data_IF_175215928172
#
_entry.id   IF_175215928172
#
_cell.length_a   1.000
_cell.length_b   1.000
_cell.length_c   1.000
_cell.angle_alpha   90.00
_cell.angle_beta   90.00
_cell.angle_gamma   90.00
#
_symmetry.space_group_name_H-M   'P 1'
#
loop_
_entity.id
_entity.type
_entity.pdbx_description
1 polymer ?
#
# COMPACT_ATOMS: atom_id res chain seq x y z
N UNK A 1 13.91 0.09 -15.39
CA UNK A 1 13.88 0.52 -13.72
C UNK A 1 14.70 1.94 -13.85
N UNK A 2 13.45 2.78 -13.43
CA UNK A 2 14.28 4.68 -13.55
C UNK A 2 14.98 4.81 -12.45
N UNK A 3 16.15 5.06 -12.30
CA UNK A 3 17.08 5.70 -11.01
C UNK A 3 17.28 7.10 -11.28
N UNK A 4 17.01 7.78 -9.93
CA UNK A 4 17.50 9.20 -10.13
C UNK A 4 18.91 9.17 -10.01
N UNK A 5 18.96 10.65 -10.83
CA UNK A 5 20.29 11.15 -11.49
C UNK A 5 21.33 11.64 -9.80
N UNK A 6 22.07 11.17 -9.84
CA UNK A 6 22.90 11.63 -8.44
C UNK A 6 23.80 12.62 -8.84
N UNK A 7 23.88 13.54 -7.92
CA UNK A 7 24.72 14.93 -8.69
C UNK A 7 26.03 15.05 -8.58
N UNK A 8 26.50 15.32 -9.57
CA UNK A 8 28.54 15.18 -10.07
C UNK A 8 28.73 16.18 -9.07
N UNK A 9 30.16 15.56 -8.33
CA UNK A 9 31.33 16.12 -7.47
C UNK A 9 31.33 17.63 -8.65
N UNK A 10 31.75 18.61 -7.39
CA UNK A 10 31.86 20.18 -7.85
C UNK A 10 31.26 20.53 -9.69
N UNK A 11 30.15 19.86 -9.71
CA UNK A 11 29.19 20.54 -10.65
C UNK A 11 27.71 20.89 -10.00
N UNK A 12 27.30 21.64 -10.80
CA UNK A 12 25.50 22.00 -10.78
C UNK A 12 24.97 20.74 -11.36
N UNK A 13 23.95 20.06 -10.89
CA UNK A 13 23.08 19.39 -11.07
C UNK A 13 22.40 19.93 -12.64
N UNK A 14 22.26 19.76 -13.75
CA UNK A 14 21.00 20.18 -14.78
C UNK A 14 19.92 20.17 -14.47
N UNK A 15 19.00 21.49 -14.93
CA UNK A 15 17.80 21.33 -14.38
C UNK A 15 16.80 20.58 -14.80
N UNK A 16 16.89 19.85 -15.83
CA UNK A 16 16.12 18.93 -16.29
C UNK A 16 16.43 17.43 -15.11
N UNK A 17 17.49 17.65 -14.81
CA UNK A 17 17.47 16.01 -13.69
C UNK A 17 17.36 16.00 -12.62
N UNK A 18 16.78 17.60 -12.06
CA UNK A 18 16.38 17.70 -10.70
C UNK A 18 14.64 17.89 -10.95
N UNK A 19 14.15 18.36 -12.46
CA UNK A 19 13.24 17.89 -12.48
C UNK A 19 12.49 16.62 -12.72
N UNK A 20 13.39 15.51 -13.39
CA UNK A 20 13.04 14.49 -13.50
C UNK A 20 13.10 13.74 -12.04
N UNK A 21 14.36 13.88 -11.49
CA UNK A 21 14.39 13.61 -9.77
C UNK A 21 13.16 13.88 -8.73
N UNK A 22 12.37 15.16 -9.17
CA UNK A 22 11.44 15.74 -8.00
C UNK A 22 10.33 15.23 -8.64
N UNK A 23 9.85 14.67 -10.03
CA UNK A 23 9.00 14.10 -10.50
C UNK A 23 9.08 12.55 -9.72
N UNK A 24 10.23 12.01 -9.83
CA UNK A 24 10.05 10.51 -9.07
C UNK A 24 9.91 10.58 -7.80
N UNK A 25 10.68 11.38 -6.80
CA UNK A 25 10.76 11.53 -5.43
C UNK A 25 9.01 11.74 -4.96
N UNK A 26 8.14 12.21 -5.53
CA UNK A 26 7.01 12.63 -5.55
C UNK A 26 6.18 11.47 -5.62
N UNK A 27 6.59 10.72 -6.59
CA UNK A 27 5.74 9.03 -6.51
C UNK A 27 6.58 8.04 -5.34
N UNK A 28 8.31 8.31 -5.22
CA UNK A 28 8.70 7.39 -4.32
C UNK A 28 8.22 7.71 -2.50
N UNK A 29 7.91 9.13 -2.44
CA UNK A 29 7.78 9.27 -0.91
C UNK A 29 6.18 9.16 -0.49
N UNK A 30 5.37 8.61 -1.80
CA UNK A 30 4.34 7.93 -1.39
C UNK A 30 3.84 6.80 -1.00
N UNK A 31 4.94 6.04 -2.43
CA UNK A 31 5.20 4.38 -1.93
C UNK A 31 5.91 4.32 -0.38
N UNK A 32 7.16 5.01 -0.09
CA UNK A 32 7.47 4.41 1.00
C UNK A 32 6.79 5.09 2.30
N UNK A 33 6.10 5.77 2.10
CA UNK A 33 4.85 6.30 3.42
C UNK A 33 3.26 5.05 3.49
N UNK A 34 3.58 4.72 2.30
CA UNK A 34 2.18 3.63 2.26
C UNK A 34 3.22 2.25 3.07
N UNK A 35 4.22 2.05 2.71
CA UNK A 35 5.00 0.84 2.68
C UNK A 35 5.49 1.15 4.35
N UNK A 36 5.67 2.29 5.03
CA UNK A 36 5.94 2.61 6.60
C UNK A 36 4.11 2.57 6.93
N UNK A 37 3.60 2.64 6.72
CA UNK A 37 2.02 2.48 7.29
C UNK A 37 1.82 1.23 7.19
N UNK A 38 2.20 0.52 6.01
CA UNK A 38 1.79 -1.13 6.02
C UNK A 38 2.45 -1.88 7.27
N UNK A 39 4.29 -1.51 7.28
CA UNK A 39 4.62 -2.03 8.30
C UNK A 39 4.42 -1.72 9.62
N UNK A 40 3.83 -0.79 9.52
CA UNK A 40 3.15 -0.37 11.27
C UNK A 40 1.61 -1.22 11.59
N UNK A 41 1.20 -1.77 10.55
CA UNK A 41 -0.15 -2.26 10.91
C UNK A 41 -0.45 -3.85 11.51
N UNK A 42 -0.97 -3.82 12.60
CA UNK A 42 -0.63 -4.85 13.65
C UNK A 42 -1.77 -6.14 12.59
N UNK A 43 -2.28 -5.84 11.92
CA UNK A 43 -3.41 -6.75 11.40
C UNK A 43 -2.25 -7.57 10.21
N UNK A 44 -1.17 -7.02 10.11
CA UNK A 44 -0.28 -8.11 9.38
C UNK A 44 0.90 -8.84 10.22
N UNK A 45 0.92 -8.04 11.15
CA UNK A 45 2.04 -8.98 12.10
C UNK A 45 1.12 -9.54 13.09
N UNK A 46 0.23 -9.07 13.52
CA UNK A 46 -0.86 -10.19 14.63
C UNK A 46 -1.73 -10.96 13.50
N UNK A 47 -1.06 -12.30 13.28
CA UNK A 47 -2.59 -12.96 12.74
C UNK A 47 -3.86 -12.66 13.54
N UNK A 48 -4.40 -11.84 12.41
CA UNK A 48 -6.08 -11.39 12.47
C UNK A 48 -6.94 -12.81 12.48
N UNK A 49 -6.56 -13.01 13.90
CA UNK A 49 -7.67 -14.33 14.77
C UNK A 49 -9.23 -13.39 14.87
N UNK A 50 -9.87 -14.05 14.02
CA UNK A 50 -11.45 -13.40 14.49
C UNK A 50 -11.54 -14.25 14.88
N UNK A 51 -12.36 -13.12 16.17
CA UNK A 51 -12.71 -14.34 17.48
C UNK A 51 -13.52 -15.35 17.44
N UNK A 52 -13.33 -16.86 17.48
CA UNK A 52 -13.64 -17.91 17.09
C UNK A 52 -15.16 -18.14 17.32
N UNK A 53 -15.62 -17.45 18.50
CA UNK A 53 -17.03 -17.60 18.58
C UNK A 53 -17.93 -16.55 17.45
N UNK A 54 -17.32 -15.88 16.91
CA UNK A 54 -17.73 -15.00 15.79
C UNK A 54 -18.04 -15.92 14.21
N UNK A 55 -17.04 -16.72 14.40
CA UNK A 55 -16.85 -16.94 13.07
C UNK A 55 -18.59 -18.11 12.37
N UNK A 56 -19.21 -18.74 12.97
CA UNK A 56 -19.93 -18.83 12.55
C UNK A 56 -21.16 -17.90 12.08
N UNK A 57 -21.30 -17.23 12.92
CA UNK A 57 -22.56 -16.11 12.52
C UNK A 57 -21.68 -15.24 11.45
N UNK A 58 -20.37 -15.13 11.27
CA UNK A 58 -20.17 -14.75 9.95
C UNK A 58 -20.45 -15.44 8.72
N UNK A 59 -19.92 -16.52 8.42
CA UNK A 59 -20.15 -18.14 7.54
C UNK A 59 -21.87 -17.76 7.35
N UNK A 60 -22.85 -17.58 8.02
CA UNK A 60 -23.86 -17.88 7.86
C UNK A 60 -24.65 -16.73 7.33
N UNK A 61 -23.90 -15.42 7.81
CA UNK A 61 -23.98 -13.64 7.02
C UNK A 61 -23.62 -13.72 5.37
N UNK A 62 -22.49 -14.13 5.27
CA UNK A 62 -21.84 -14.08 3.89
C UNK A 62 -22.84 -15.28 3.08
N UNK A 63 -22.90 -16.43 3.31
CA UNK A 63 -24.11 -17.45 3.12
C UNK A 63 -25.18 -16.67 2.49
N UNK A 64 -26.11 -16.26 3.70
CA UNK A 64 -27.09 -14.81 3.56
C UNK A 64 -26.96 -13.78 2.11
N UNK A 65 -25.59 -13.21 2.13
CA UNK A 65 -25.59 -12.43 1.01
C UNK A 65 -25.54 -12.92 0.20
N UNK A 66 -24.45 -14.31 0.03
CA UNK A 66 -24.48 -14.80 -1.26
C UNK A 66 -25.79 -15.22 -2.37
N UNK A 67 -26.72 -15.49 -1.86
CA UNK A 67 -28.01 -16.03 -1.70
C UNK A 67 -29.29 -14.95 -1.81
N UNK A 68 -29.15 -14.00 -0.88
CA UNK A 68 -30.13 -13.46 -1.19
C UNK A 68 -29.70 -12.40 -2.60
N UNK A 69 -28.76 -12.13 -2.60
CA UNK A 69 -28.44 -11.27 -3.87
C UNK A 69 -28.57 -12.10 -5.15
N UNK A 70 -29.35 -13.06 -5.27
CA UNK A 70 -29.80 -13.65 -6.48
C UNK A 70 -31.02 -13.86 -6.44
N UNK A 71 -31.81 -13.12 -6.92
CA UNK A 71 -33.20 -13.04 -7.92
C UNK A 71 -33.49 -14.03 -8.60
N UNK A 72 -34.79 -15.23 -8.19
CA UNK A 72 -34.89 -16.08 -9.29
C UNK A 72 -36.30 -14.77 -10.37
#
# INVERSE_FOLDING_TARGET
MLIPFRKPRKREQPRWQKDCNFRHNKIRVAVERAIAHLKTWRILHTDYRRPYDTLAATITAVIGLCFHARPE
#
